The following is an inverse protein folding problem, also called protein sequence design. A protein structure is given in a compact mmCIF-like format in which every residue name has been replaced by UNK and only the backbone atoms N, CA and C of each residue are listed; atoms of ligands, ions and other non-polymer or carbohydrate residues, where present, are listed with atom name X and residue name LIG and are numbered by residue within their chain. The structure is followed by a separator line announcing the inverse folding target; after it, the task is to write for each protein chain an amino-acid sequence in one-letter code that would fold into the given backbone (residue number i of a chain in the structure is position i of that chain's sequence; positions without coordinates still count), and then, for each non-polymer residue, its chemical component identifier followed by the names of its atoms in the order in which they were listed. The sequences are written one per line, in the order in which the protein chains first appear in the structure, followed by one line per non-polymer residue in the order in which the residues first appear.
data_IF_386898877193
#
_entry.id   IF_386898877193
#
_cell.length_a   1.000
_cell.length_b   1.000
_cell.length_c   1.000
_cell.angle_alpha   90.00
_cell.angle_beta   90.00
_cell.angle_gamma   90.00
#
_symmetry.space_group_name_H-M   'P 1'
#
loop_
_entity.id
_entity.type
_entity.pdbx_description
1 polymer ?
#
# COMPACT_ATOMS: atom_id res chain seq x y z
N UNK A 1 -5.50 10.98 31.40
CA UNK A 1 -6.44 10.45 30.27
C UNK A 1 -6.17 9.14 29.38
N UNK A 2 -7.16 8.14 29.48
CA UNK A 2 -6.83 7.30 28.13
C UNK A 2 -7.67 7.50 27.18
N UNK A 3 -6.03 7.70 26.36
CA UNK A 3 -6.70 7.76 25.11
C UNK A 3 -7.22 6.69 24.46
N UNK A 4 -8.91 7.21 23.92
CA UNK A 4 -9.44 6.00 23.29
C UNK A 4 -8.86 5.77 21.89
N UNK A 5 -9.07 4.40 21.39
CA UNK A 5 -8.10 3.94 20.42
C UNK A 5 -9.09 4.15 19.00
N UNK A 6 -8.46 5.41 18.53
CA UNK A 6 -9.12 5.76 16.95
C UNK A 6 -9.55 4.42 15.98
N UNK A 7 -11.01 4.07 16.02
CA UNK A 7 -11.83 3.49 15.86
C UNK A 7 -11.76 4.08 13.73
N UNK A 8 -12.11 5.55 13.25
CA UNK A 8 -12.32 5.41 11.86
C UNK A 8 -11.18 7.03 12.03
N UNK A 9 -10.36 7.08 10.52
CA UNK A 9 -10.15 8.33 10.17
C UNK A 9 -10.94 9.08 10.11
N UNK A 10 -10.96 10.69 9.91
CA UNK A 10 -11.84 11.58 9.45
C UNK A 10 -11.98 11.44 8.07
N UNK A 11 -12.86 11.25 7.29
CA UNK A 11 -13.53 10.93 5.89
C UNK A 11 -12.27 11.75 5.07
N UNK A 12 -12.42 12.83 5.25
CA UNK A 12 -11.51 13.35 4.32
C UNK A 12 -9.41 13.03 4.15
N UNK A 13 -9.47 12.32 5.61
CA UNK A 13 -7.87 12.14 5.59
C UNK A 13 -8.00 10.35 4.84
N UNK A 14 -9.37 9.68 5.06
CA UNK A 14 -9.35 8.11 4.57
C UNK A 14 -9.26 8.37 3.40
N UNK A 15 -10.13 9.30 2.62
CA UNK A 15 -9.74 9.56 1.18
C UNK A 15 -8.63 9.83 0.26
N UNK A 16 -7.53 10.38 1.72
CA UNK A 16 -6.15 10.96 0.98
C UNK A 16 -5.51 9.84 1.22
N UNK A 17 -5.22 8.69 2.37
CA UNK A 17 -4.59 7.84 2.63
C UNK A 17 -5.31 6.94 1.25
N UNK A 18 -6.17 6.65 0.98
CA UNK A 18 -6.39 5.66 -0.32
C UNK A 18 -6.28 5.88 -1.36
N UNK A 19 -5.70 7.18 -1.72
CA UNK A 19 -5.31 7.91 -3.17
C UNK A 19 -3.68 8.23 -2.83
N UNK A 20 -3.16 7.90 -1.69
CA UNK A 20 -1.68 7.28 -1.60
C UNK A 20 -1.38 5.83 -1.95
N UNK A 21 -2.39 4.89 -0.69
CA UNK A 21 -2.07 3.83 -1.41
C UNK A 21 -2.10 3.12 -2.82
N UNK A 22 -3.50 3.94 -3.53
CA UNK A 22 -3.28 3.50 -5.03
C UNK A 22 -2.23 4.34 -5.90
N UNK A 23 -1.50 5.65 -5.68
CA UNK A 23 -0.87 5.83 -6.65
C UNK A 23 0.78 5.24 -6.18
N UNK A 24 1.07 5.34 -4.82
CA UNK A 24 2.07 4.30 -4.45
C UNK A 24 2.53 2.91 -5.11
N UNK A 25 1.33 2.36 -5.20
CA UNK A 25 1.34 1.09 -6.09
C UNK A 25 1.44 1.15 -7.31
N UNK A 26 0.79 1.88 -7.89
CA UNK A 26 1.09 2.24 -9.32
C UNK A 26 2.72 2.78 -9.70
N UNK A 27 3.45 3.33 -8.88
CA UNK A 27 4.86 3.53 -8.73
C UNK A 27 5.16 2.44 -8.56
N UNK A 28 5.19 1.62 -7.64
CA UNK A 28 5.71 0.27 -7.35
C UNK A 28 5.78 -0.54 -8.99
N UNK A 29 4.78 -0.53 -9.76
CA UNK A 29 4.19 -1.64 -10.63
C UNK A 29 4.77 -1.18 -11.70
N UNK A 30 4.74 0.55 -11.98
CA UNK A 30 5.55 1.16 -13.51
C UNK A 30 6.91 1.04 -13.53
N UNK A 31 7.20 1.24 -12.48
CA UNK A 31 8.92 1.14 -12.01
C UNK A 31 9.65 -0.35 -12.78
N UNK A 32 8.90 -1.31 -12.29
CA UNK A 32 9.19 -2.66 -12.90
C UNK A 32 9.09 -3.39 -14.60
N UNK A 33 8.23 -1.96 -15.05
CA UNK A 33 7.45 -2.31 -16.67
C UNK A 33 8.74 -1.16 -17.40
N UNK A 34 9.35 -1.79 -18.10
CA UNK A 34 10.10 -1.11 -19.08
C UNK A 34 9.62 0.20 -19.77
N UNK A 35 10.20 1.21 -19.58
CA UNK A 35 9.89 2.64 -20.00
C UNK A 35 8.61 3.70 -19.87
N UNK A 36 8.53 3.10 -18.54
CA UNK A 36 7.60 3.59 -17.62
C UNK A 36 7.85 4.64 -16.70
N UNK A 37 9.20 4.88 -16.33
CA UNK A 37 9.67 5.38 -15.48
C UNK A 37 9.25 6.62 -14.89
N UNK A 38 9.30 7.77 -15.78
CA UNK A 38 8.77 9.34 -15.80
C UNK A 38 7.00 9.19 -15.27
N UNK A 39 6.29 8.24 -15.66
CA UNK A 39 5.06 7.98 -14.76
C UNK A 39 5.06 7.37 -13.93
N UNK A 40 6.19 6.58 -12.89
CA UNK A 40 5.77 6.25 -11.82
C UNK A 40 6.84 7.37 -10.91
N UNK A 41 7.57 8.10 -11.39
CA UNK A 41 7.86 9.20 -10.76
C UNK A 41 6.92 10.30 -10.63
N UNK A 42 6.30 10.25 -10.99
CA UNK A 42 4.80 11.68 -11.15
C UNK A 42 3.74 10.68 -10.27
N UNK A 43 3.23 9.06 -10.04
CA UNK A 43 2.67 8.84 -9.48
C UNK A 43 3.26 8.81 -7.81
N UNK A 44 4.26 8.69 -8.14
CA UNK A 44 5.49 8.59 -6.62
C UNK A 44 4.92 10.01 -5.65
N UNK A 45 5.31 11.10 -6.63
CA UNK A 45 5.13 12.83 -6.17
C UNK A 45 3.70 12.70 -6.05
N UNK A 46 2.38 12.53 -6.34
CA UNK A 46 1.57 12.20 -6.22
C UNK A 46 1.36 11.72 -4.96
N UNK A 47 1.59 10.62 -4.70
CA UNK A 47 1.62 9.66 -3.38
C UNK A 47 1.89 10.67 -1.98
N UNK A 48 2.81 11.25 -2.30
CA UNK A 48 3.61 11.83 -1.18
C UNK A 48 3.02 12.78 -0.77
N UNK A 49 2.39 13.59 -1.77
CA UNK A 49 1.50 14.89 -1.41
C UNK A 49 0.23 14.34 -0.61
N UNK A 50 -0.29 13.61 -1.01
CA UNK A 50 -1.81 12.72 -0.93
C UNK A 50 -1.45 12.19 0.84
N UNK A 51 -0.08 11.46 1.15
CA UNK A 51 0.50 11.39 2.84
C UNK A 51 0.77 12.42 3.58
N UNK A 52 1.20 13.09 3.14
CA UNK A 52 1.29 14.92 3.46
C UNK A 52 0.12 15.15 3.72
N UNK A 53 -1.04 15.30 3.10
CA UNK A 53 -2.36 15.54 3.55
C UNK A 53 -2.91 14.90 4.25
N UNK A 54 -2.86 13.46 4.49
CA UNK A 54 -3.29 12.64 5.45
C UNK A 54 -2.92 12.79 6.59
N UNK A 55 -1.83 13.16 6.60
CA UNK A 55 -1.24 13.12 8.04
C UNK A 55 -1.50 15.03 8.47
N UNK A 56 -1.65 15.95 7.82
CA UNK A 56 -2.09 17.05 8.31
C UNK A 56 -3.96 16.94 8.59
N UNK A 57 -4.09 16.09 8.18
CA UNK A 57 -5.73 16.26 8.23
C UNK A 57 -5.98 14.53 9.65
N UNK A 58 -5.00 14.32 10.08
CA UNK A 58 -4.77 13.39 11.30
C UNK A 58 -4.20 14.14 12.34
N UNK A 59 -3.75 15.41 12.29
CA UNK A 59 -2.56 15.94 13.31
C UNK A 59 -3.42 15.97 14.79
N UNK A 60 -2.34 15.56 15.87
CA UNK A 60 -2.87 15.05 17.31
C UNK A 60 -3.49 13.61 17.44
N UNK A 61 -3.90 12.86 16.02
CA UNK A 61 -4.36 11.76 16.14
C UNK A 61 -3.43 10.58 16.35
N UNK A 62 -2.06 10.75 15.67
CA UNK A 62 -1.23 9.42 15.68
C UNK A 62 -0.08 10.14 16.29
N UNK A 63 0.69 9.38 16.71
CA UNK A 63 2.25 9.57 16.78
C UNK A 63 3.04 9.29 15.44
N UNK A 64 3.88 10.28 15.28
CA UNK A 64 4.69 9.81 14.19
C UNK A 64 5.18 8.64 13.69
N UNK A 65 5.41 7.47 14.49
CA UNK A 65 5.86 6.70 14.35
C UNK A 65 4.61 5.63 14.14
N UNK A 66 3.42 5.90 14.30
CA UNK A 66 2.40 5.50 13.92
C UNK A 66 1.77 5.68 12.10
N UNK A 67 2.50 7.18 11.84
CA UNK A 67 2.21 7.47 10.55
C UNK A 67 3.20 6.31 9.61
N UNK A 68 4.29 6.52 10.17
CA UNK A 68 5.56 6.07 9.57
C UNK A 68 5.41 4.03 9.13
N UNK A 69 4.79 3.74 10.24
CA UNK A 69 4.37 2.21 10.65
C UNK A 69 3.13 2.14 9.13
N UNK A 70 2.03 3.14 9.35
CA UNK A 70 0.50 2.53 8.06
C UNK A 70 1.45 3.19 6.81
N UNK A 71 2.44 4.33 6.51
CA UNK A 71 3.45 4.26 5.27
C UNK A 71 3.87 3.38 4.88
N UNK A 72 4.68 2.30 5.18
CA UNK A 72 5.85 1.53 5.28
C UNK A 72 4.48 0.33 5.01
N UNK A 73 3.77 0.15 5.93
CA UNK A 73 2.81 -1.23 5.31
C UNK A 73 2.09 -1.09 3.94
N UNK A 74 1.63 0.35 3.92
CA UNK A 74 0.94 0.31 2.78
C UNK A 74 1.73 0.35 1.44
N UNK A 75 3.40 0.81 1.67
CA UNK A 75 4.40 0.67 0.85
C UNK A 75 4.82 -0.79 0.63
N UNK A 76 5.21 -1.49 1.26
CA UNK A 76 5.59 -2.80 1.40
C UNK A 76 4.32 -3.95 0.96
N UNK A 77 3.13 -3.46 0.57
CA UNK A 77 2.34 -3.69 0.13
C UNK A 77 2.65 -3.57 -1.93
N UNK A 78 2.25 -2.77 -2.26
CA UNK A 78 2.70 -2.10 -3.43
C UNK A 78 3.65 -2.84 -4.01
N UNK A 79 4.66 -2.92 -3.23
CA UNK A 79 6.65 -3.96 -3.64
C UNK A 79 6.12 -5.23 -3.82
N UNK A 80 5.11 -5.68 -2.73
CA UNK A 80 5.01 -7.30 -2.83
C UNK A 80 4.12 -7.79 -4.07
N UNK A 81 2.94 -6.86 -4.33
CA UNK A 81 2.37 -7.00 -5.60
C UNK A 81 3.16 -7.12 -6.91
N UNK A 82 3.38 -5.96 -6.84
CA UNK A 82 4.70 -5.92 -8.27
C UNK A 82 5.62 -7.12 -8.72
N UNK A 83 6.66 -7.09 -7.18
CA UNK A 83 7.40 -8.29 -7.78
C UNK A 83 6.84 -9.63 -7.87
N UNK A 84 5.83 -10.03 -7.34
CA UNK A 84 5.00 -11.43 -7.58
C UNK A 84 4.45 -11.24 -8.86
N UNK A 85 3.87 -10.16 -9.51
CA UNK A 85 4.04 -10.14 -10.90
C UNK A 85 4.84 -9.52 -12.10
N UNK A 86 5.95 -9.63 -11.42
CA UNK A 86 6.83 -9.28 -12.37
C UNK A 86 7.62 -10.40 -12.07
N UNK A 87 8.06 -11.51 -11.48
CA UNK A 87 8.43 -13.05 -11.37
C UNK A 87 7.43 -14.23 -12.10
N UNK A 88 6.23 -13.75 -11.96
CA UNK A 88 5.53 -14.74 -12.98
C UNK A 88 6.10 -14.40 -14.43
N UNK A 89 6.33 -13.30 -14.86
CA UNK A 89 6.56 -12.45 -16.76
C UNK A 89 8.07 -12.47 -16.22
N UNK A 90 9.14 -13.56 -15.48
CA UNK A 90 10.42 -13.62 -15.89
C UNK A 90 10.38 -15.40 -16.56
N UNK A 91 11.00 -15.04 -17.67
CA UNK A 91 11.39 -16.42 -18.01
C UNK A 91 12.88 -17.08 -17.53
N UNK A 92 13.72 -16.29 -16.96
CA UNK A 92 14.61 -16.49 -16.81
C UNK A 92 14.64 -16.79 -15.21
N UNK A 93 14.89 -18.12 -14.76
CA UNK A 93 14.72 -18.68 -13.49
C UNK A 93 15.63 -18.37 -12.54
N UNK A 94 16.64 -17.52 -12.45
CA UNK A 94 17.53 -16.84 -11.83
C UNK A 94 16.66 -15.58 -11.00
N UNK A 95 16.36 -14.59 -12.30
CA UNK A 95 15.56 -13.33 -12.30
C UNK A 95 13.86 -13.55 -11.48
N UNK A 96 13.11 -14.79 -11.80
CA UNK A 96 12.22 -15.16 -11.07
C UNK A 96 12.10 -15.15 -9.50
N UNK A 97 13.40 -16.22 -8.97
CA UNK A 97 13.55 -16.20 -7.73
C UNK A 97 14.04 -14.93 -6.95
N UNK A 98 14.35 -14.21 -7.38
CA UNK A 98 15.15 -12.71 -6.77
C UNK A 98 14.00 -11.64 -6.66
N UNK A 99 12.80 -12.13 -7.44
CA UNK A 99 12.05 -11.02 -7.39
C UNK A 99 10.51 -11.90 -6.51
N UNK A 100 10.93 -13.09 -6.48
CA UNK A 100 9.97 -14.27 -5.64
C UNK A 100 10.24 -13.48 -4.21
N UNK A 101 11.77 -13.40 -4.32
CA UNK A 101 12.17 -13.65 -2.78
C UNK A 101 11.98 -11.88 -2.10
N UNK A 102 11.98 -11.29 -2.94
CA UNK A 102 11.53 -9.73 -2.76
C UNK A 102 10.21 -9.28 -2.67
N UNK A 103 8.85 -10.42 -3.14
CA UNK A 103 7.93 -10.17 -3.20
C UNK A 103 7.84 -10.69 -1.55
N UNK A 104 8.06 -12.15 -1.21
CA UNK A 104 7.93 -12.80 0.17
C UNK A 104 8.70 -11.83 1.18
N UNK A 105 9.92 -11.26 1.37
CA UNK A 105 9.78 -10.13 2.11
C UNK A 105 8.60 -9.32 2.60
N UNK A 106 8.65 -8.28 1.31
CA UNK A 106 7.69 -7.25 1.32
C UNK A 106 6.57 -7.74 2.14
N UNK A 107 6.18 -9.38 1.76
CA UNK A 107 4.83 -9.31 2.66
C UNK A 107 5.01 -9.67 4.10
N UNK A 108 5.97 -10.16 4.10
CA UNK A 108 6.49 -10.20 5.53
C UNK A 108 6.42 -9.00 6.38
N UNK A 109 7.13 -7.76 6.13
CA UNK A 109 7.33 -6.47 6.26
C UNK A 109 5.91 -5.88 6.35
N UNK A 110 5.05 -6.23 5.63
CA UNK A 110 3.41 -5.40 5.67
C UNK A 110 3.11 -6.23 7.24
N UNK A 111 2.97 -7.65 7.35
CA UNK A 111 2.42 -8.02 8.67
C UNK A 111 3.46 -7.67 9.59
N UNK A 112 4.60 -7.06 9.34
CA UNK A 112 5.27 -6.20 10.35
C UNK A 112 4.76 -4.93 11.38
N UNK A 113 5.11 -4.22 9.90
CA UNK A 113 4.34 -2.70 10.16
C UNK A 113 2.66 -2.69 10.85
N UNK A 114 1.96 -3.56 10.08
CA UNK A 114 0.59 -4.09 10.70
C UNK A 114 0.67 -4.54 12.35
N UNK A 115 1.62 -5.75 13.09
CA UNK A 115 1.41 -5.77 14.24
C UNK A 115 2.01 -4.50 14.80
N UNK A 116 3.23 -3.57 14.71
CA UNK A 116 3.49 -2.55 15.13
C UNK A 116 2.31 -1.60 15.67
N UNK A 117 1.29 -1.23 14.64
CA UNK A 117 0.41 -0.40 14.32
C UNK A 117 -0.71 -0.94 15.67
N UNK A 118 -1.03 -1.61 15.17
CA UNK A 118 -1.87 -3.02 16.55
C UNK A 118 -1.22 -2.88 18.11
N UNK A 119 0.15 -2.88 18.54
CA UNK A 119 0.32 -3.04 19.83
C UNK A 119 0.58 -1.47 19.88
N UNK A 120 0.90 -0.44 19.34
CA UNK A 120 0.75 0.81 19.95
C UNK A 120 -0.68 1.13 20.50
N UNK A 121 -2.02 0.30 19.75
CA UNK A 121 -3.19 0.78 20.58
C UNK A 121 -4.11 2.15 20.33
N UNK A 122 -2.95 2.98 19.16
CA UNK A 122 -3.63 4.56 18.84
C UNK A 122 -5.00 4.46 17.57
N UNK A 123 -4.80 2.93 16.79
CA UNK A 123 -6.19 2.89 16.28
C UNK A 123 -6.71 1.45 16.85
N UNK A 124 -7.89 1.18 16.11
CA UNK A 124 -8.39 0.08 16.64
C UNK A 124 -7.79 -1.01 15.98
N UNK A 125 -8.52 -2.06 16.42
CA UNK A 125 -7.66 -3.40 15.34
C UNK A 125 -8.63 -3.64 14.26
N UNK A 126 -9.93 -2.82 14.31
CA UNK A 126 -10.34 -2.87 13.02
C UNK A 126 -10.49 -1.67 11.76
N UNK A 127 -9.56 -0.61 12.38
CA UNK A 127 -9.43 0.57 11.48
C UNK A 127 -7.86 0.04 10.91
N UNK A 128 -7.04 -0.79 11.82
CA UNK A 128 -5.77 -1.34 11.43
C UNK A 128 -5.90 -2.20 10.30
N UNK A 129 -7.04 -3.16 10.29
CA UNK A 129 -7.43 -4.12 9.63
C UNK A 129 -7.81 -3.69 8.07
N UNK A 130 -8.13 -2.94 8.44
CA UNK A 130 -9.33 -1.96 6.89
C UNK A 130 -7.85 -1.05 6.49
N UNK A 131 -7.21 -0.60 6.94
CA UNK A 131 -5.53 0.37 6.28
C UNK A 131 -4.94 -1.18 5.51
N UNK A 132 -4.63 -2.08 6.13
CA UNK A 132 -3.90 -3.36 5.95
C UNK A 132 -5.10 -4.04 4.27
N UNK A 133 -6.24 -4.49 4.36
CA UNK A 133 -6.58 -5.05 3.47
C UNK A 133 -7.20 -3.50 2.42
N UNK A 134 -7.17 -2.42 2.82
CA UNK A 134 -7.26 -1.12 1.70
C UNK A 134 -5.88 -1.25 0.88
N UNK A 135 -4.85 -1.56 1.45
CA UNK A 135 -3.22 -1.23 0.82
C UNK A 135 -3.19 -2.34 -0.05
N UNK A 136 -3.86 -3.81 0.58
CA UNK A 136 -3.77 -4.85 -0.41
C UNK A 136 -4.88 -4.72 -1.79
N UNK A 137 -6.02 -4.28 -1.58
CA UNK A 137 -6.75 -4.17 -2.70
C UNK A 137 -6.16 -2.65 -3.82
N UNK A 138 -5.57 -2.10 -3.23
CA UNK A 138 -4.93 -0.69 -4.02
C UNK A 138 -2.98 -2.17 -4.66
N UNK A 139 -2.92 -2.43 -3.90
CA UNK A 139 -1.47 -2.96 -4.33
C UNK A 139 -1.81 -4.13 -5.35
N UNK A 140 -2.60 -4.96 -5.69
CA UNK A 140 -3.13 -6.00 -6.78
C UNK A 140 -3.68 -5.11 -7.43
N UNK A 141 -4.38 -4.28 -7.17
CA UNK A 141 -5.31 -3.44 -8.94
C UNK A 141 -4.06 -2.82 -9.32
N UNK A 142 -2.98 -2.42 -8.61
CA UNK A 142 -2.27 -1.48 -9.52
C UNK A 142 -1.47 -2.52 -10.65
N UNK A 143 -1.25 -3.75 -9.83
CA UNK A 143 -0.09 -4.40 -10.45
C UNK A 143 -0.67 -5.41 -11.27
N UNK A 144 -2.26 -5.66 -11.17
CA UNK A 144 -2.64 -6.71 -12.66
C UNK A 144 -3.08 -5.78 -13.28
N UNK A 145 -3.56 -4.19 -12.96
CA UNK A 145 -3.39 -3.41 -14.31
C UNK A 145 -2.37 -3.60 -15.09
N UNK A 146 -0.73 -3.23 -14.49
CA UNK A 146 0.25 -2.83 -15.28
C UNK A 146 0.62 -4.44 -15.90
N UNK A 147 0.18 -5.05 -15.27
CA UNK A 147 0.91 -6.60 -16.25
C UNK A 147 -0.11 -7.31 -16.70
N UNK A 148 -1.29 -5.96 -16.81
CA UNK A 148 -2.26 -6.90 -18.37
C UNK A 148 -2.91 -8.33 -17.66
N UNK A 149 -3.71 -7.58 -16.66
CA UNK A 149 -4.70 -9.35 -16.00
C UNK A 149 -6.14 -8.18 -15.52
N UNK A 150 -6.85 -8.13 -16.50
CA UNK A 150 -7.52 -7.19 -16.06
C UNK A 150 -9.02 -7.78 -15.33
N UNK A 151 -9.45 -8.53 -15.58
CA UNK A 151 -10.08 -8.75 -15.06
C UNK A 151 -9.95 -8.88 -13.54
N UNK A 152 -8.87 -9.63 -12.94
CA UNK A 152 -7.97 -9.37 -11.31
C UNK A 152 -8.11 -8.37 -11.03
N UNK A 153 -8.00 -6.94 -12.27
CA UNK A 153 -8.00 -5.78 -11.38
C UNK A 153 -9.24 -5.19 -11.34
N UNK A 154 -10.07 -5.41 -12.63
CA UNK A 154 -11.54 -5.20 -11.98
C UNK A 154 -12.19 -5.71 -10.62
N UNK A 155 -11.52 -6.98 -10.26
CA UNK A 155 -11.82 -7.66 -8.74
C UNK A 155 -11.34 -6.86 -7.71
N UNK A 156 -9.98 -6.92 -8.17
CA UNK A 156 -9.48 -5.86 -6.78
C UNK A 156 -9.85 -4.34 -6.81
N UNK A 157 -10.25 -3.91 -7.79
CA UNK A 157 -10.46 -2.57 -7.40
C UNK A 157 -11.80 -2.48 -6.94
N UNK A 158 -13.03 -3.75 -7.43
CA UNK A 158 -13.99 -3.41 -6.37
C UNK A 158 -14.30 -3.65 -4.98
N UNK A 159 -13.11 -4.62 -4.35
CA UNK A 159 -12.26 -4.99 -3.69
C UNK A 159 -11.93 -3.59 -2.99
N UNK A 160 -10.96 -2.95 -3.18
CA UNK A 160 -10.61 -1.17 -2.88
C UNK A 160 -11.83 -0.59 -2.30
N UNK A 161 -12.69 -0.50 -3.42
CA UNK A 161 -14.13 0.36 -3.36
C UNK A 161 -14.81 0.23 -2.22
N UNK A 162 -14.68 -1.35 -1.59
CA UNK A 162 -15.40 -1.09 -0.32
C UNK A 162 -14.52 -0.88 0.90
N UNK A 163 -13.34 -0.64 0.69
CA UNK A 163 -12.85 0.33 1.74
C UNK A 163 -12.94 1.41 1.70
#
# INVERSE_FOLDING_TARGET
VRNVALEIFPTDAAVKLKVYAVKYSWYCAKLLRRGQRTEADADRSEAENHFASFRDKCEGLLSEKSYEDIKLMLLYAGWHAANTRKSEQCRLRHSRKGYEFDASNHKRKVEEHYKTVLNKGEISETLARNVREMGWGAAWFAANTIFGRDKEADQQKANLDSH
#
